data_IF_160302328886
#
_entry.id   IF_160302328886
#
_cell.length_a   1.000
_cell.length_b   1.000
_cell.length_c   1.000
_cell.angle_alpha   90.00
_cell.angle_beta   90.00
_cell.angle_gamma   90.00
#
_symmetry.space_group_name_H-M   'P 1'
#
loop_
_entity.id
_entity.type
_entity.pdbx_description
1 polymer ?
#
# COMPACT_ATOMS: atom_id res chain seq x y z
N UNK A 1 12.29 13.20 -7.47
CA UNK A 1 12.29 12.34 -5.89
C UNK A 1 13.48 12.51 -5.44
N UNK A 2 12.99 12.70 -4.42
CA UNK A 2 14.66 13.78 -3.21
C UNK A 2 14.62 12.35 -1.85
N UNK A 3 15.37 12.63 -1.38
CA UNK A 3 15.79 11.47 -0.64
C UNK A 3 14.63 11.43 0.96
N UNK A 4 14.01 12.61 1.12
CA UNK A 4 12.98 13.18 2.31
C UNK A 4 11.46 13.03 1.51
N UNK A 5 11.23 12.37 0.34
CA UNK A 5 10.04 12.04 -0.33
C UNK A 5 10.24 10.26 -0.40
N UNK A 6 11.50 9.92 -0.33
CA UNK A 6 11.27 7.90 -0.45
C UNK A 6 11.54 7.78 1.42
N UNK A 7 11.76 8.59 2.22
CA UNK A 7 11.42 8.42 4.10
C UNK A 7 10.31 8.56 4.15
N UNK A 8 9.28 9.51 3.64
CA UNK A 8 8.35 9.77 3.69
C UNK A 8 7.18 8.56 3.09
N UNK A 9 7.57 8.11 1.77
CA UNK A 9 6.80 6.70 1.45
C UNK A 9 7.10 5.70 2.64
N UNK A 10 8.34 5.53 3.43
CA UNK A 10 8.43 4.39 4.36
C UNK A 10 7.90 4.43 5.44
N UNK A 11 7.60 6.05 5.61
CA UNK A 11 7.14 6.04 7.11
C UNK A 11 5.30 5.61 6.22
N UNK A 12 4.96 6.26 5.14
CA UNK A 12 3.11 5.73 5.02
C UNK A 12 3.27 4.63 4.95
N UNK A 13 4.11 3.96 4.52
CA UNK A 13 4.01 2.19 4.66
C UNK A 13 3.85 1.47 5.77
N UNK A 14 4.82 2.05 6.99
CA UNK A 14 4.72 1.33 8.03
C UNK A 14 3.49 1.56 8.89
N UNK A 15 2.83 2.94 8.79
CA UNK A 15 1.36 3.13 9.33
C UNK A 15 0.22 2.55 8.33
N UNK A 16 0.71 2.02 7.18
CA UNK A 16 -0.31 0.83 6.55
C UNK A 16 0.05 -0.22 7.00
N UNK A 17 1.15 -1.07 7.44
CA UNK A 17 1.35 -2.03 8.03
C UNK A 17 0.47 -1.99 9.54
N UNK A 18 0.64 -0.80 10.43
CA UNK A 18 -0.18 -1.11 11.09
C UNK A 18 -1.48 -0.74 11.27
N UNK A 19 -1.59 -0.49 10.24
CA UNK A 19 -3.66 0.25 9.79
C UNK A 19 -4.10 -2.13 9.61
N UNK A 20 -3.31 -2.86 8.56
CA UNK A 20 -3.64 -4.04 8.25
C UNK A 20 -3.61 -4.73 9.61
N UNK A 21 -2.33 -4.48 10.63
CA UNK A 21 -2.39 -5.02 11.67
C UNK A 21 -3.89 -4.82 12.90
N UNK A 22 -4.33 -3.89 12.73
CA UNK A 22 -5.11 -3.03 13.35
C UNK A 22 -6.61 -3.32 13.00
N UNK A 23 -7.01 -3.56 11.81
CA UNK A 23 -8.15 -3.98 11.28
C UNK A 23 -8.11 -5.21 10.13
N UNK A 24 -7.80 -6.44 10.88
CA UNK A 24 -7.16 -7.19 10.39
C UNK A 24 -8.58 -8.54 9.61
N UNK A 25 -9.78 -7.99 10.39
CA UNK A 25 -11.15 -8.49 9.55
C UNK A 25 -11.58 -8.61 8.46
N UNK A 26 -12.12 -9.16 8.33
CA UNK A 26 -13.30 -8.40 6.32
C UNK A 26 -14.20 -8.19 6.87
N UNK A 27 -14.97 -7.44 6.52
CA UNK A 27 -16.60 -6.62 6.66
C UNK A 27 -16.63 -5.44 6.30
N UNK A 28 -18.04 -5.15 6.50
CA UNK A 28 -17.70 -3.30 6.12
C UNK A 28 -17.64 -2.73 6.99
N UNK A 29 -16.58 -2.35 7.03
CA UNK A 29 -15.40 -1.15 7.97
C UNK A 29 -15.17 0.21 7.32
N UNK A 30 -15.98 0.95 7.33
CA UNK A 30 -15.81 2.35 6.49
C UNK A 30 -14.46 2.96 7.57
N UNK A 31 -14.16 2.57 8.14
CA UNK A 31 -12.95 3.44 9.43
C UNK A 31 -11.85 3.10 8.75
N UNK A 32 -11.78 1.38 8.57
CA UNK A 32 -10.31 0.69 8.41
C UNK A 32 -10.46 1.49 6.35
N UNK A 33 -11.43 1.39 5.89
CA UNK A 33 -11.48 1.67 4.65
C UNK A 33 -10.67 2.66 4.00
N UNK A 34 -11.61 4.23 4.88
CA UNK A 34 -11.00 5.29 4.55
C UNK A 34 -9.43 5.59 5.01
N UNK A 35 -9.47 5.12 6.36
CA UNK A 35 -7.83 5.06 6.56
C UNK A 35 -6.65 4.48 6.05
N UNK A 36 -7.20 3.41 4.66
CA UNK A 36 -6.24 2.54 4.38
C UNK A 36 -6.40 4.00 2.60
N UNK A 37 -7.57 4.14 2.42
CA UNK A 37 -7.54 5.40 1.37
C UNK A 37 -6.93 6.15 1.05
N UNK A 38 -7.06 6.93 3.08
CA UNK A 38 -6.24 8.43 2.59
C UNK A 38 -4.43 7.78 2.43
N UNK A 39 -3.79 6.75 3.55
CA UNK A 39 -2.47 6.44 3.30
C UNK A 39 -2.26 5.84 1.88
N UNK A 40 -3.09 5.53 1.15
CA UNK A 40 -2.97 5.16 -0.24
C UNK A 40 -2.69 6.44 -0.96
N UNK A 41 -3.82 7.17 -0.67
CA UNK A 41 -3.04 9.41 -1.29
C UNK A 41 -1.94 9.43 -1.08
N UNK A 42 -1.38 9.15 0.61
CA UNK A 42 -0.24 9.87 0.85
C UNK A 42 0.98 8.80 0.32
N UNK A 43 1.02 7.93 -0.22
CA UNK A 43 1.95 7.04 -0.81
C UNK A 43 2.22 7.13 -2.57
N UNK A 44 0.82 8.08 -3.17
CA UNK A 44 1.05 8.47 -4.56
C UNK A 44 1.66 9.43 -4.20
N UNK A 45 2.59 9.72 -5.30
CA UNK A 45 3.81 10.59 -5.91
C UNK A 45 4.10 10.73 -7.11
N UNK A 46 5.17 11.13 -7.09
CA UNK A 46 6.09 11.50 -8.49
C UNK A 46 6.45 10.22 -9.19
N UNK A 47 6.64 8.71 -8.71
CA UNK A 47 6.66 7.64 -9.14
C UNK A 47 5.43 7.16 -9.68
N UNK A 48 5.07 6.98 -10.93
CA UNK A 48 4.40 6.17 -11.40
C UNK A 48 3.89 4.34 -10.97
N UNK A 49 4.87 3.89 -10.44
CA UNK A 49 4.95 2.48 -10.02
C UNK A 49 4.67 2.45 -9.11
N UNK A 50 5.05 3.58 -8.15
CA UNK A 50 4.55 3.43 -6.17
C UNK A 50 2.52 4.09 -6.55
N UNK A 51 2.66 5.05 -7.50
CA UNK A 51 1.45 5.14 -7.27
C UNK A 51 0.11 4.21 -7.85
N UNK A 52 0.84 3.12 -8.91
CA UNK A 52 -0.25 2.33 -9.54
C UNK A 52 -0.32 0.84 -8.51
N UNK A 53 0.60 0.65 -7.81
CA UNK A 53 0.57 0.00 -6.84
C UNK A 53 -0.38 0.45 -5.49
N UNK A 54 -0.31 1.89 -4.81
CA UNK A 54 -1.05 2.29 -4.01
C UNK A 54 -2.76 2.32 -4.41
N UNK A 55 -2.64 2.77 -6.04
CA UNK A 55 -3.76 2.27 -6.29
C UNK A 55 -4.55 1.32 -6.01
N UNK A 56 -3.92 -0.18 -6.29
CA UNK A 56 -4.63 -1.29 -6.67
C UNK A 56 -4.23 -1.87 -5.01
N UNK A 57 -3.83 -1.38 -3.78
CA UNK A 57 -4.02 -1.40 -2.52
C UNK A 57 -5.65 -0.85 -2.01
N UNK A 58 -5.55 0.16 -2.63
CA UNK A 58 -7.37 0.86 -2.10
C UNK A 58 -7.96 0.11 -3.07
N UNK A 59 -7.94 -0.43 -4.17
CA UNK A 59 -8.77 -1.61 -4.99
C UNK A 59 -9.33 -2.11 -3.72
N UNK A 60 -8.42 -3.15 -3.65
CA UNK A 60 -8.33 -4.42 -3.04
C UNK A 60 -8.73 -4.49 -1.44
N UNK A 61 -8.30 -3.34 -0.62
CA UNK A 61 -9.24 -3.01 0.50
C UNK A 61 -10.56 -2.64 0.13
N UNK A 62 -11.00 -2.30 -0.56
CA UNK A 62 -12.52 -1.34 -1.04
C UNK A 62 -13.25 -2.63 -1.21
N UNK A 63 -12.64 -3.81 -1.50
CA UNK A 63 -13.09 -5.10 -1.63
C UNK A 63 -13.39 -6.00 -0.31
N UNK A 64 -11.88 -6.11 -0.09
CA UNK A 64 -12.16 -6.19 1.68
C UNK A 64 -12.96 -5.98 2.35
N UNK A 65 -12.76 -4.74 2.68
CA UNK A 65 -13.72 -3.80 3.47
C UNK A 65 -14.98 -3.63 3.46
N UNK A 66 -15.60 -3.93 2.03
CA UNK A 66 -16.93 -4.26 1.67
C UNK A 66 -17.15 -5.60 1.54
N UNK A 67 -18.16 -6.33 1.76
CA UNK A 67 -18.91 -7.77 1.39
C UNK A 67 -18.07 -8.34 0.41
N UNK A 68 -17.43 -7.82 -0.78
CA UNK A 68 -16.85 -8.39 -1.87
C UNK A 68 -16.11 -9.26 -1.85
N UNK A 69 -15.50 -9.69 -0.40
CA UNK A 69 -14.65 -10.36 -0.23
C UNK A 69 -15.06 -12.26 -0.52
N UNK A 70 -16.60 -12.32 -0.16
CA UNK A 70 -17.63 -13.76 -0.44
C UNK A 70 -17.33 -14.13 -2.34
N UNK A 71 -17.05 -13.18 -2.94
CA UNK A 71 -17.14 -13.54 -4.29
C UNK A 71 -15.83 -13.11 -4.56
N UNK A 72 -15.27 -12.78 -4.22
CA UNK A 72 -13.90 -12.90 -4.95
C UNK A 72 -12.86 -14.41 -5.03
N UNK A 73 -12.28 -14.83 -6.04
CA UNK A 73 -11.05 -16.02 -6.03
C UNK A 73 -10.80 -15.66 -4.81
N UNK A 74 -10.28 -16.48 -4.41
CA UNK A 74 -9.72 -17.04 -3.17
C UNK A 74 -9.89 -16.30 -1.88
N UNK A 75 -10.95 -15.50 -2.05
CA UNK A 75 -11.71 -14.73 -1.02
C UNK A 75 -10.56 -14.13 0.45
N UNK A 76 -10.87 -14.11 1.53
CA UNK A 76 -10.33 -12.28 2.38
C UNK A 76 -8.82 -12.64 2.53
N UNK A 77 -8.42 -13.93 2.40
CA UNK A 77 -6.95 -14.42 2.61
C UNK A 77 -5.94 -14.19 1.23
N UNK A 78 -6.74 -14.38 0.53
CA UNK A 78 -5.91 -13.91 -1.12
C UNK A 78 -5.66 -12.18 -1.29
N UNK A 79 -6.94 -11.43 -0.67
CA UNK A 79 -7.09 -10.11 -0.67
C UNK A 79 -6.31 -9.75 0.30
N UNK A 80 -6.14 -9.84 1.62
CA UNK A 80 -5.35 -9.87 2.25
C UNK A 80 -4.20 -9.78 2.51
N UNK A 81 -3.72 -10.97 1.82
CA UNK A 81 -2.05 -11.40 1.24
C UNK A 81 -1.29 -10.00 0.47
N UNK A 82 -2.41 -9.77 -0.40
CA UNK A 82 -2.20 -8.85 -1.76
C UNK A 82 -2.18 -7.87 -0.99
N UNK A 83 -3.17 -6.88 -0.36
CA UNK A 83 -3.36 -5.69 0.06
C UNK A 83 -1.79 -5.52 1.16
N UNK A 84 -1.64 -5.85 2.05
CA UNK A 84 -0.39 -6.31 3.39
C UNK A 84 0.78 -6.69 2.93
N UNK A 85 0.81 -7.69 1.90
CA UNK A 85 2.51 -8.08 1.81
C UNK A 85 3.12 -7.66 0.42
N UNK A 86 2.32 -8.49 -0.52
CA UNK A 86 2.66 -8.37 -2.44
C UNK A 86 2.63 -7.35 -2.72
N UNK A 87 1.43 -6.11 -2.42
CA UNK A 87 1.43 -4.59 -3.01
C UNK A 87 2.31 -3.59 -1.80
N UNK A 88 2.60 -3.79 -0.56
CA UNK A 88 3.31 -2.94 -0.12
C UNK A 88 4.93 -3.30 -0.25
N UNK A 89 5.14 -4.63 -0.44
CA UNK A 89 6.72 -5.14 -0.63
C UNK A 89 7.23 -4.53 -2.13
N UNK A 90 6.16 -4.56 -3.17
CA UNK A 90 6.79 -3.77 -4.53
C UNK A 90 6.96 -2.83 -4.44
N UNK A 91 6.23 -2.04 -3.84
CA UNK A 91 6.27 -0.44 -3.36
C UNK A 91 8.00 -0.08 -2.49
N UNK A 92 8.21 -1.21 -1.33
CA UNK A 92 9.34 -1.53 -0.78
C UNK A 92 10.29 -1.53 -1.71
N UNK A 93 10.20 -2.27 -2.62
CA UNK A 93 11.35 -2.40 -3.80
C UNK A 93 11.83 -1.38 -4.63
N UNK A 94 10.67 -0.99 -5.05
CA UNK A 94 10.55 0.14 -5.74
C UNK A 94 11.65 1.67 -5.44
N UNK A 95 11.36 1.79 -3.81
CA UNK A 95 11.71 2.63 -3.26
C UNK A 95 13.75 2.51 -3.22
N UNK A 96 13.83 1.37 -2.59
CA UNK A 96 14.94 0.74 -2.41
C UNK A 96 15.99 1.12 -4.04
N UNK A 97 14.73 0.74 -5.14
CA UNK A 97 16.13 1.20 -6.61
C UNK A 97 15.94 2.38 -6.58
N UNK A 98 15.32 3.40 -6.63
CA UNK A 98 15.28 4.70 -6.58
C UNK A 98 15.87 5.32 -5.75
N UNK A 99 16.47 4.81 -4.33
CA UNK A 99 17.46 5.51 -3.38
C UNK A 99 18.64 4.73 -3.95
N UNK A 100 18.70 3.70 -4.78
CA UNK A 100 19.73 3.53 -4.94
C UNK A 100 20.46 4.51 -6.59
N UNK A 101 19.69 4.69 -7.66
CA UNK A 101 19.74 5.29 -8.75
C UNK A 101 20.42 7.07 -8.25
N UNK A 102 19.59 7.04 -7.03
CA UNK A 102 20.31 8.44 -6.68
C UNK A 102 21.43 8.71 -6.15
N UNK A 103 22.12 7.76 -5.29
CA UNK A 103 23.37 8.14 -4.76
C UNK A 103 24.28 7.80 -5.82
N UNK A 104 24.20 6.51 -6.77
CA UNK A 104 24.59 6.38 -8.22
C UNK A 104 24.69 7.92 -9.12
N UNK A 105 23.72 8.81 -8.98
CA UNK A 105 23.85 9.86 -9.76
C UNK A 105 24.47 11.21 -8.90
N UNK A 106 24.81 11.09 -7.39
CA UNK A 106 25.69 11.88 -6.40
C UNK A 106 27.05 11.86 -6.66
N UNK A 107 27.62 10.67 -7.10
CA UNK A 107 28.94 10.14 -7.01
C UNK A 107 29.69 10.63 -8.37
#
# INVERSE_FOLDING_TARGET
MDMNDTQRLRETLKKLDDTFRRYNLPGKDLTALRAVQQLCIDLKGGDGYISEKAGRIATVAGIYYSSGYLRHPGGESDLMSEMSFQLPNAIRSQISHLERLQREASD
#
